data_IF_157589029236
#
_entry.id   IF_157589029236
#
_cell.length_a   1.000
_cell.length_b   1.000
_cell.length_c   1.000
_cell.angle_alpha   90.00
_cell.angle_beta   90.00
_cell.angle_gamma   90.00
#
_symmetry.space_group_name_H-M   'P 1'
#
loop_
_entity.id
_entity.type
_entity.pdbx_description
1 polymer ?
#
# COMPACT_ATOMS: atom_id res chain seq x y z
N UNK A 1 -10.48 25.19 7.97
CA UNK A 1 -10.30 24.65 7.00
C UNK A 1 -9.00 23.42 7.44
N UNK A 2 -7.91 23.70 8.50
CA UNK A 2 -6.69 22.89 8.32
C UNK A 2 -6.87 21.83 9.03
N UNK A 3 -7.84 22.14 10.65
CA UNK A 3 -8.46 20.95 11.24
C UNK A 3 -9.31 19.40 10.53
N UNK A 4 -9.92 20.12 9.38
CA UNK A 4 -10.74 19.32 8.83
C UNK A 4 -10.12 18.45 8.19
N UNK A 5 -8.66 19.45 7.12
CA UNK A 5 -7.96 18.31 6.21
C UNK A 5 -6.89 17.35 7.25
N UNK A 6 -6.56 17.96 8.49
CA UNK A 6 -5.97 17.08 9.34
C UNK A 6 -6.18 15.87 9.66
N UNK A 7 -7.75 15.96 9.72
CA UNK A 7 -9.01 15.05 10.75
C UNK A 7 -8.94 13.97 9.48
N UNK A 8 -8.90 14.34 8.10
CA UNK A 8 -9.02 13.28 7.30
C UNK A 8 -7.61 12.86 7.13
N UNK A 9 -6.59 13.40 7.47
CA UNK A 9 -5.49 12.48 7.35
C UNK A 9 -4.92 11.29 8.51
N UNK A 10 -5.48 11.91 9.65
CA UNK A 10 -5.38 10.77 10.93
C UNK A 10 -6.50 9.89 10.62
N UNK A 11 -7.56 10.13 10.13
CA UNK A 11 -9.00 9.13 9.77
C UNK A 11 -8.13 8.05 8.95
N UNK A 12 -6.86 8.55 7.65
CA UNK A 12 -6.73 7.40 6.87
C UNK A 12 -5.69 6.23 7.34
N UNK A 13 -4.71 7.28 8.77
CA UNK A 13 -3.37 6.58 8.99
C UNK A 13 -4.24 5.26 10.06
N UNK A 14 -5.24 5.70 10.88
CA UNK A 14 -6.12 4.93 11.53
C UNK A 14 -6.69 3.38 10.95
N UNK A 15 -7.45 3.90 9.93
CA UNK A 15 -7.78 2.90 8.92
C UNK A 15 -6.90 1.97 8.34
N UNK A 16 -5.75 2.70 7.91
CA UNK A 16 -4.75 1.89 7.24
C UNK A 16 -4.58 0.88 8.68
N UNK A 17 -4.00 1.28 9.95
CA UNK A 17 -3.67 0.54 10.72
C UNK A 17 -4.35 0.04 11.27
N UNK A 18 -5.83 -0.05 11.03
CA UNK A 18 -7.46 -1.29 10.95
C UNK A 18 -6.53 -2.06 10.12
N UNK A 19 -6.85 -1.93 8.68
CA UNK A 19 -6.13 -2.76 7.71
C UNK A 19 -5.15 -3.85 7.73
N UNK A 20 -3.98 -2.90 8.73
CA UNK A 20 -2.85 -3.59 8.59
C UNK A 20 -3.04 -4.77 9.76
N UNK A 21 -3.94 -4.22 11.16
CA UNK A 21 -4.22 -5.70 11.97
C UNK A 21 -5.21 -6.65 11.32
N UNK A 22 -6.07 -6.17 10.62
CA UNK A 22 -6.95 -7.45 9.85
C UNK A 22 -6.10 -7.93 8.96
N UNK A 23 -4.83 -7.86 8.44
CA UNK A 23 -4.40 -8.88 7.64
C UNK A 23 -3.45 -9.66 8.63
N UNK A 24 -2.98 -8.82 9.31
CA UNK A 24 -2.12 -9.77 10.81
C UNK A 24 -3.37 -10.72 11.38
N UNK A 25 -4.28 -10.55 11.64
CA UNK A 25 -5.15 -11.63 11.86
C UNK A 25 -5.25 -12.88 11.09
N UNK A 26 -5.36 -12.54 9.90
CA UNK A 26 -5.91 -13.49 8.80
C UNK A 26 -4.80 -14.24 8.41
N UNK A 27 -3.44 -13.79 8.70
CA UNK A 27 -2.25 -14.63 8.32
C UNK A 27 -1.93 -15.71 9.61
N UNK A 28 -2.49 -15.06 11.22
CA UNK A 28 -2.58 -16.08 11.98
C UNK A 28 -3.40 -17.02 11.81
N UNK A 29 -4.74 -16.49 11.71
CA UNK A 29 -5.65 -17.25 11.37
C UNK A 29 -5.78 -18.75 10.08
N UNK A 30 -4.47 -18.28 9.05
CA UNK A 30 -4.30 -19.23 7.88
C UNK A 30 -2.82 -19.67 8.41
N UNK A 31 -2.46 -19.93 9.74
CA UNK A 31 -0.89 -20.34 9.56
C UNK A 31 -0.40 -19.74 8.74
N UNK A 32 -0.13 -19.07 8.41
CA UNK A 32 0.99 -18.06 7.11
C UNK A 32 2.01 -16.60 7.81
N UNK A 33 1.73 -16.50 9.23
CA UNK A 33 2.41 -15.75 9.27
C UNK A 33 3.32 -15.59 9.97
N UNK A 34 4.66 -15.43 9.16
CA UNK A 34 6.38 -15.95 9.06
C UNK A 34 6.85 -14.27 9.75
N UNK A 35 8.31 -14.30 9.88
CA UNK A 35 8.83 -13.81 10.35
C UNK A 35 9.20 -12.14 9.75
N UNK A 36 8.98 -12.52 7.95
CA UNK A 36 8.99 -11.08 7.27
C UNK A 36 7.89 -10.66 7.42
N UNK A 37 6.62 -11.20 7.44
CA UNK A 37 4.78 -10.59 7.79
C UNK A 37 5.58 -9.72 9.04
N UNK A 38 5.68 -10.39 9.82
CA UNK A 38 5.77 -9.48 11.49
C UNK A 38 6.44 -8.87 11.03
N UNK A 39 7.44 -8.43 10.83
CA UNK A 39 8.84 -7.48 10.93
C UNK A 39 7.83 -6.14 10.19
N UNK A 40 7.07 -6.62 9.24
CA UNK A 40 6.18 -5.53 8.21
C UNK A 40 5.20 -4.95 9.33
N UNK A 41 4.17 -5.88 9.85
CA UNK A 41 3.36 -5.77 11.01
C UNK A 41 4.37 -4.79 11.69
N UNK A 42 5.23 -5.06 12.82
CA UNK A 42 5.59 -4.46 13.80
C UNK A 42 6.74 -3.00 13.49
N UNK A 43 6.95 -2.89 12.00
CA UNK A 43 7.13 -1.34 11.47
C UNK A 43 6.50 -0.95 10.95
N UNK A 44 5.31 -1.05 10.18
CA UNK A 44 4.57 -0.39 10.25
C UNK A 44 3.50 0.26 11.16
N UNK A 45 2.96 -0.31 12.44
CA UNK A 45 2.64 -0.17 13.91
C UNK A 45 3.54 1.04 14.37
N UNK A 46 4.77 0.97 14.14
CA UNK A 46 5.93 2.04 14.82
C UNK A 46 5.27 2.85 14.11
N UNK A 47 5.78 3.20 13.06
CA UNK A 47 6.61 4.31 12.05
C UNK A 47 4.49 4.94 11.95
N UNK A 48 3.29 4.36 11.71
CA UNK A 48 2.03 5.05 11.70
C UNK A 48 2.04 5.66 13.14
N UNK A 49 1.92 4.65 13.87
CA UNK A 49 1.84 5.85 15.38
C UNK A 49 2.94 6.66 16.04
N UNK A 50 3.85 6.55 15.42
CA UNK A 50 5.46 7.95 15.62
C UNK A 50 4.28 9.28 14.98
N UNK A 51 4.05 8.71 13.78
CA UNK A 51 3.71 10.07 13.10
C UNK A 51 2.17 10.81 13.58
N UNK A 52 1.31 10.00 13.95
CA UNK A 52 0.18 10.01 14.42
C UNK A 52 0.18 10.95 15.59
N UNK A 53 1.46 10.26 16.71
CA UNK A 53 1.64 11.00 18.03
C UNK A 53 2.63 12.48 17.70
N UNK A 54 3.64 12.74 16.61
CA UNK A 54 4.77 13.17 16.78
C UNK A 54 4.54 14.33 15.29
N UNK A 55 3.37 14.41 14.77
CA UNK A 55 2.71 14.56 13.73
C UNK A 55 2.76 14.30 12.34
N UNK A 56 1.72 14.21 11.80
CA UNK A 56 1.69 13.50 10.05
C UNK A 56 2.17 14.89 9.38
N UNK A 57 2.86 15.10 8.54
CA UNK A 57 3.21 15.98 7.35
C UNK A 57 2.13 15.83 6.51
N UNK A 58 1.11 16.97 6.33
CA UNK A 58 0.33 17.03 5.12
C UNK A 58 0.51 17.65 3.65
N UNK A 59 1.49 17.94 4.22
CA UNK A 59 2.67 19.19 2.65
C UNK A 59 3.83 19.50 3.27
N UNK A 60 4.55 20.05 2.74
CA UNK A 60 5.88 20.76 3.00
C UNK A 60 5.61 21.40 4.25
N UNK A 61 4.79 22.61 4.60
CA UNK A 61 5.03 23.32 5.41
C UNK A 61 3.68 22.95 6.20
N UNK A 62 3.21 21.63 6.15
CA UNK A 62 1.40 21.59 7.22
C UNK A 62 1.91 20.67 7.68
N UNK A 63 1.79 20.31 8.97
CA UNK A 63 1.22 19.17 9.97
C UNK A 63 0.28 19.28 11.07
N UNK A 64 0.20 18.10 10.98
CA UNK A 64 -1.09 17.74 12.06
C UNK A 64 -0.91 16.76 13.24
N UNK A 65 -1.16 17.41 14.50
CA UNK A 65 -1.12 16.45 15.53
C UNK A 65 -2.50 15.80 16.02
N UNK A 66 -2.61 14.34 16.59
CA UNK A 66 -3.65 14.26 17.17
C UNK A 66 -4.11 15.29 18.63
N UNK A 67 -3.15 15.54 19.45
CA UNK A 67 -3.35 16.57 20.35
C UNK A 67 -3.84 17.75 20.11
N UNK A 68 -3.90 18.36 18.23
CA UNK A 68 -4.84 19.38 18.02
C UNK A 68 -5.97 19.68 17.94
N UNK A 69 -6.50 18.39 18.16
CA UNK A 69 -8.31 18.32 17.82
C UNK A 69 -8.69 18.27 19.49
N UNK A 70 -7.93 18.42 21.16
CA UNK A 70 -7.99 18.75 21.51
C UNK A 70 -8.91 17.19 22.35
N UNK A 71 -9.51 15.82 21.41
CA UNK A 71 -9.83 14.89 21.97
C UNK A 71 -9.05 13.80 22.86
N UNK A 72 -7.94 14.03 22.89
CA UNK A 72 -7.01 12.84 23.43
C UNK A 72 -6.14 13.70 24.53
N UNK A 73 -5.63 13.39 25.65
CA UNK A 73 -5.38 14.44 26.31
C UNK A 73 -3.86 13.90 26.60
N UNK A 74 -2.64 14.32 27.56
CA UNK A 74 -1.55 13.83 27.33
C UNK A 74 -1.34 12.62 28.43
N UNK A 75 -2.31 12.24 29.10
CA UNK A 75 -2.45 10.78 29.71
C UNK A 75 -2.59 9.98 28.67
N UNK A 76 -3.37 9.95 28.12
CA UNK A 76 -4.06 9.09 26.35
C UNK A 76 -2.58 9.04 25.61
N UNK A 77 -1.66 9.91 25.36
CA UNK A 77 -0.81 10.07 24.26
C UNK A 77 0.54 9.10 25.28
N UNK A 78 0.46 9.25 26.66
CA UNK A 78 1.64 8.47 27.24
C UNK A 78 1.07 7.02 27.23
N UNK A 79 0.05 6.56 27.48
CA UNK A 79 -1.14 5.25 27.24
C UNK A 79 -0.30 4.35 25.89
N UNK A 80 -0.93 5.62 24.63
CA UNK A 80 -0.42 4.83 23.82
C UNK A 80 1.05 4.72 23.18
N UNK A 81 1.88 5.56 23.51
CA UNK A 81 3.35 5.62 24.13
C UNK A 81 4.06 4.41 24.48
N UNK A 82 3.61 4.43 25.53
CA UNK A 82 4.30 3.19 26.46
C UNK A 82 3.91 1.47 25.89
N UNK A 83 3.10 1.18 25.03
CA UNK A 83 2.61 -0.12 24.03
C UNK A 83 3.68 0.08 23.15
N UNK A 84 4.34 0.82 22.57
CA UNK A 84 4.97 0.62 21.57
C UNK A 84 6.24 0.74 21.81
N UNK A 85 7.56 0.51 21.60
CA UNK A 85 8.95 0.14 21.32
C UNK A 85 9.50 1.05 20.66
N UNK A 86 9.57 2.16 20.19
CA UNK A 86 9.94 3.29 19.21
C UNK A 86 11.45 3.39 19.05
N UNK A 87 12.14 2.39 19.73
CA UNK A 87 13.53 2.76 19.86
C UNK A 87 14.10 1.52 18.68
N UNK A 88 13.61 0.57 18.93
CA UNK A 88 13.84 -0.42 18.14
C UNK A 88 13.98 -0.75 16.53
N UNK A 89 13.22 0.51 16.05
CA UNK A 89 12.70 0.35 14.59
C UNK A 89 13.87 0.34 13.91
N UNK A 90 14.85 0.45 13.79
CA UNK A 90 16.30 0.59 13.00
C UNK A 90 16.53 -0.57 13.20
N UNK A 91 16.86 -1.81 13.79
CA UNK A 91 16.70 -3.03 14.26
C UNK A 91 15.99 -3.59 13.40
N UNK A 92 14.63 -3.28 13.41
CA UNK A 92 13.70 -4.21 12.49
C UNK A 92 13.96 -4.23 11.38
N UNK A 93 14.16 -3.19 10.70
CA UNK A 93 14.54 -2.71 9.07
C UNK A 93 15.58 -3.05 9.08
N UNK A 94 16.42 -3.28 9.38
CA UNK A 94 17.69 -4.37 9.43
C UNK A 94 17.68 -5.51 9.28
N UNK A 95 16.80 -6.00 9.90
CA UNK A 95 16.13 -7.51 9.83
C UNK A 95 15.56 -8.11 9.00
N UNK A 96 14.49 -6.98 8.41
CA UNK A 96 13.26 -7.02 7.27
C UNK A 96 14.40 -6.96 5.85
N UNK A 97 15.25 -6.25 5.71
CA UNK A 97 16.50 -6.11 4.75
C UNK A 97 17.00 -6.91 4.63
N UNK A 98 17.74 -7.79 5.25
CA UNK A 98 18.33 -8.90 5.68
C UNK A 98 18.13 -9.57 5.05
N UNK A 99 16.50 -10.38 5.08
CA UNK A 99 15.59 -11.32 5.21
C UNK A 99 15.43 -11.29 3.58
N UNK A 100 14.73 -10.03 2.74
CA UNK A 100 14.71 -9.52 1.61
C UNK A 100 15.78 -9.87 0.73
N UNK A 101 17.13 -9.88 0.88
CA UNK A 101 17.91 -9.76 0.53
C UNK A 101 18.66 -11.02 -0.08
N UNK A 102 18.26 -12.55 1.28
CA UNK A 102 18.83 -13.58 1.20
C UNK A 102 17.78 -14.68 0.71
N UNK A 103 16.34 -13.65 0.05
CA UNK A 103 15.37 -14.83 -0.71
C UNK A 103 15.59 -13.92 -1.78
N UNK A 104 15.95 -14.18 -3.50
CA UNK A 104 15.80 -14.00 -4.47
C UNK A 104 14.32 -13.76 -4.91
N UNK A 105 13.33 -14.01 -4.31
CA UNK A 105 12.10 -13.87 -4.91
C UNK A 105 11.05 -12.97 -3.54
N UNK A 106 11.79 -12.07 -2.79
CA UNK A 106 10.86 -11.26 -1.74
C UNK A 106 10.54 -9.48 -2.50
N UNK A 107 10.18 -9.69 -3.39
CA UNK A 107 9.78 -8.42 -4.05
C UNK A 107 8.43 -8.47 -3.83
N UNK A 108 7.65 -9.68 -3.72
CA UNK A 108 6.83 -9.44 -3.29
C UNK A 108 6.30 -10.43 -2.16
N UNK A 109 4.81 -9.78 -1.69
CA UNK A 109 4.52 -10.58 -0.31
C UNK A 109 4.16 -11.61 -0.62
N UNK A 110 4.55 -12.79 -0.32
CA UNK A 110 3.82 -14.19 -0.50
C UNK A 110 2.79 -14.41 -0.18
N UNK A 111 2.37 -13.95 0.65
CA UNK A 111 1.00 -13.93 1.76
C UNK A 111 -0.07 -12.51 1.86
N UNK A 112 -0.73 -12.37 0.82
CA UNK A 112 -1.24 -10.96 0.95
C UNK A 112 -2.44 -10.96 1.67
N UNK A 113 -3.03 -12.07 2.05
CA UNK A 113 -4.23 -12.27 2.69
C UNK A 113 -5.76 -12.17 1.83
N UNK A 114 -5.21 -11.58 0.43
CA UNK A 114 -6.23 -11.73 -0.13
C UNK A 114 -7.12 -13.21 -0.76
N UNK A 115 -8.68 -12.43 -0.88
CA UNK A 115 -9.36 -13.49 -1.75
C UNK A 115 -9.03 -13.93 -2.95
N UNK A 116 -9.26 -15.50 -3.23
CA UNK A 116 -8.64 -15.96 -4.48
C UNK A 116 -9.17 -14.98 -5.85
N UNK A 117 -10.38 -14.43 -5.70
CA UNK A 117 -10.84 -13.33 -6.79
C UNK A 117 -9.58 -12.85 -7.18
N UNK A 118 -9.25 -11.96 -6.00
CA UNK A 118 -8.26 -10.55 -6.69
C UNK A 118 -6.62 -11.22 -6.48
N UNK A 119 -6.43 -12.68 -6.03
CA UNK A 119 -5.04 -12.96 -6.19
C UNK A 119 -5.46 -13.75 -7.70
N UNK A 120 -6.25 -13.77 -8.38
CA UNK A 120 -6.65 -13.99 -9.82
C UNK A 120 -6.20 -13.04 -10.66
N UNK A 121 -6.94 -11.68 -10.26
CA UNK A 121 -6.66 -10.16 -10.63
C UNK A 121 -5.31 -9.82 -10.82
N UNK A 122 -4.83 -10.02 -9.59
CA UNK A 122 -3.38 -9.96 -9.73
C UNK A 122 -2.19 -10.44 -10.55
N UNK A 123 -2.65 -11.94 -10.67
CA UNK A 123 -1.50 -12.49 -10.71
C UNK A 123 -1.78 -12.15 -13.01
N UNK A 124 -3.00 -11.96 -12.88
CA UNK A 124 -3.27 -11.47 -14.84
C UNK A 124 -2.27 -10.51 -15.30
N UNK A 125 -2.12 -9.56 -14.04
CA UNK A 125 -1.64 -8.12 -14.15
C UNK A 125 -0.42 -7.89 -14.11
N UNK A 126 0.34 -9.11 -13.52
CA UNK A 126 2.13 -9.91 -13.43
C UNK A 126 2.21 -10.15 -14.53
N UNK A 127 0.98 -11.02 -14.82
CA UNK A 127 1.69 -11.35 -16.43
C UNK A 127 1.75 -10.96 -17.66
N UNK A 128 0.26 -9.59 -17.67
CA UNK A 128 0.29 -8.33 -18.50
C UNK A 128 1.77 -7.84 -18.30
N UNK A 129 2.18 -7.29 -17.51
CA UNK A 129 3.49 -6.21 -17.03
C UNK A 129 5.03 -7.36 -17.72
N UNK A 130 5.06 -8.23 -16.72
CA UNK A 130 6.49 -9.56 -17.51
C UNK A 130 6.72 -9.63 -19.02
N UNK A 131 4.97 -9.53 -19.58
CA UNK A 131 5.04 -9.74 -20.87
C UNK A 131 5.36 -8.46 -21.80
N UNK A 132 4.89 -7.75 -21.29
CA UNK A 132 4.34 -6.43 -22.25
C UNK A 132 4.92 -4.64 -21.70
N UNK A 133 5.35 -4.91 -20.80
CA UNK A 133 5.93 -3.71 -19.79
C UNK A 133 7.23 -3.26 -18.93
N UNK A 134 7.83 -4.85 -18.25
CA UNK A 134 9.13 -4.71 -17.97
C UNK A 134 10.53 -4.48 -18.82
N UNK A 135 10.34 -5.29 -19.80
CA UNK A 135 11.57 -5.23 -20.73
C UNK A 135 11.48 -3.79 -21.41
N UNK A 136 10.67 -2.91 -21.09
CA UNK A 136 10.48 -2.53 -22.24
C UNK A 136 10.34 -0.83 -21.49
N UNK A 137 10.41 -0.87 -20.16
CA UNK A 137 9.92 0.45 -18.80
C UNK A 137 11.10 1.33 -18.99
N UNK A 138 12.50 0.40 -18.79
CA UNK A 138 13.58 1.33 -18.48
C UNK A 138 13.98 2.14 -19.95
N UNK A 139 13.74 1.39 -21.24
CA UNK A 139 13.69 1.98 -22.44
C UNK A 139 12.92 3.59 -22.90
N UNK A 140 11.47 3.23 -22.52
CA UNK A 140 10.43 4.50 -22.58
C UNK A 140 10.79 5.35 -21.62
N UNK A 141 11.54 4.94 -20.31
CA UNK A 141 12.06 5.86 -19.44
C UNK A 141 13.12 7.00 -19.85
N UNK A 142 14.03 6.20 -20.04
CA UNK A 142 15.65 6.64 -20.53
C UNK A 142 15.52 7.84 -22.11
N UNK A 143 14.41 7.28 -23.14
CA UNK A 143 14.16 7.67 -24.21
C UNK A 143 12.90 9.18 -24.08
N UNK A 144 12.38 9.29 -22.92
CA UNK A 144 11.39 10.20 -22.59
C UNK A 144 10.21 9.82 -23.33
N UNK A 145 9.74 8.58 -23.56
CA UNK A 145 8.84 8.18 -24.66
C UNK A 145 7.54 8.03 -23.60
N UNK A 146 6.64 8.77 -24.58
CA UNK A 146 4.89 8.01 -24.27
C UNK A 146 4.83 7.10 -24.01
N UNK A 147 3.91 6.26 -23.21
CA UNK A 147 3.65 5.10 -22.97
C UNK A 147 3.11 4.37 -24.44
N UNK A 148 3.38 3.54 -25.11
CA UNK A 148 2.92 3.12 -26.57
C UNK A 148 1.57 2.79 -26.13
N UNK A 149 0.54 3.38 -27.33
CA UNK A 149 -1.01 2.95 -27.79
C UNK A 149 -1.32 1.50 -27.24
N UNK A 150 -0.80 0.82 -27.87
CA UNK A 150 -1.10 -0.57 -27.82
C UNK A 150 -0.94 -1.05 -26.28
N UNK A 151 0.01 -0.64 -25.61
CA UNK A 151 -0.63 -0.85 -24.05
C UNK A 151 -1.67 -0.39 -23.41
N UNK A 152 -2.32 0.95 -24.56
CA UNK A 152 -3.42 1.53 -23.62
C UNK A 152 -4.36 0.77 -23.75
N UNK A 153 -4.39 0.45 -24.87
CA UNK A 153 -5.51 -0.33 -25.86
C UNK A 153 -5.58 -1.66 -25.24
N UNK A 154 -4.37 -2.19 -24.92
CA UNK A 154 -4.60 -3.59 -23.95
C UNK A 154 -5.19 -3.50 -22.85
N UNK A 155 -4.56 -2.65 -22.26
CA UNK A 155 -5.47 -2.30 -20.33
C UNK A 155 -6.87 -1.65 -20.75
N UNK A 156 -7.05 -1.42 -22.06
CA UNK A 156 -8.84 -0.95 -21.91
C UNK A 156 -9.20 -2.11 -22.37
N UNK A 157 -9.12 -3.89 -23.61
CA UNK A 157 -9.52 -4.71 -23.83
C UNK A 157 -9.15 -5.38 -22.32
N UNK A 158 -8.43 -4.95 -21.60
CA UNK A 158 -8.57 -6.19 -20.09
C UNK A 158 -9.19 -5.07 -19.09
N UNK A 159 -10.24 -4.26 -19.05
CA UNK A 159 -11.78 -3.51 -18.73
C UNK A 159 -10.52 -2.30 -17.63
N UNK A 160 -9.46 -2.21 -17.31
CA UNK A 160 -8.82 -1.57 -16.68
C UNK A 160 -9.42 0.02 -16.29
N UNK A 161 -10.08 0.66 -17.40
CA UNK A 161 -10.07 2.17 -17.50
C UNK A 161 -11.69 2.25 -16.74
N UNK A 162 -12.17 0.66 -16.36
CA UNK A 162 -13.89 0.83 -16.52
C UNK A 162 -14.41 -0.24 -15.17
N UNK A 163 -12.89 -0.47 -14.23
CA UNK A 163 -12.72 -1.19 -13.07
C UNK A 163 -14.25 -1.43 -12.27
N UNK A 164 -14.39 0.34 -11.41
CA UNK A 164 -14.75 0.76 -10.68
C UNK A 164 -16.24 1.27 -11.25
N UNK A 165 -16.44 1.77 -12.12
CA UNK A 165 -17.31 1.87 -13.20
C UNK A 165 -18.81 0.78 -12.97
N UNK A 166 -19.91 0.98 -12.79
CA UNK A 166 -20.94 -0.13 -12.50
C UNK A 166 -21.33 -0.43 -14.07
N UNK A 167 -21.72 -1.86 -13.82
CA UNK A 167 -22.18 -2.30 -15.47
C UNK A 167 -23.40 -1.50 -15.95
N UNK A 168 -24.06 -0.68 -15.32
CA UNK A 168 -25.38 -0.10 -16.11
C UNK A 168 -24.55 0.50 -17.24
N UNK A 169 -23.50 1.35 -16.86
CA UNK A 169 -22.44 2.06 -17.70
C UNK A 169 -21.31 1.79 -18.77
N UNK A 170 -21.58 0.39 -18.48
CA UNK A 170 -20.26 -0.61 -19.89
C UNK A 170 -18.81 -0.94 -18.66
N UNK A 171 -19.03 -0.63 -17.57
CA UNK A 171 -17.63 -0.94 -16.37
C UNK A 171 -17.84 -2.58 -16.13
N UNK A 172 -16.66 -2.16 -15.13
CA UNK A 172 -16.83 -3.84 -15.01
C UNK A 172 -17.18 -4.26 -13.03
N UNK A 173 -17.50 -2.92 -12.60
CA UNK A 173 -18.58 -3.02 -11.43
C UNK A 173 -18.09 -3.13 -10.50
N UNK A 174 -16.46 -3.63 -10.70
CA UNK A 174 -15.61 -3.88 -9.29
C UNK A 174 -15.60 -2.76 -8.32
N UNK A 175 -14.58 -3.65 -6.76
CA UNK A 175 -14.52 -2.73 -5.54
C UNK A 175 -13.23 -1.85 -5.43
N UNK A 176 -12.81 -1.14 -4.92
CA UNK A 176 -12.10 -0.38 -4.67
C UNK A 176 -10.47 -0.98 -4.74
N UNK A 177 -10.98 -2.13 -3.52
CA UNK A 177 -9.51 -3.16 -3.46
C UNK A 177 -9.57 -3.69 -4.90
N UNK A 178 -9.92 -4.41 -5.44
CA UNK A 178 -10.10 -4.78 -7.06
C UNK A 178 -8.70 -3.86 -7.87
N UNK A 179 -9.25 -2.30 -7.69
CA UNK A 179 -8.34 -1.22 -8.60
C UNK A 179 -7.10 -1.05 -7.13
N UNK A 180 -7.00 -1.01 -6.49
CA UNK A 180 -6.00 -0.71 -5.47
C UNK A 180 -4.94 -1.99 -5.99
N UNK A 181 -5.39 -2.84 -6.50
CA UNK A 181 -4.41 -4.67 -6.91
C UNK A 181 -3.99 -4.27 -7.99
N UNK A 182 -4.90 -3.85 -8.76
CA UNK A 182 -4.32 -3.63 -10.67
C UNK A 182 -3.37 -2.80 -10.63
N UNK A 183 -4.05 -1.31 -9.89
CA UNK A 183 -2.97 -0.30 -9.85
C UNK A 183 -1.34 -0.58 -9.18
N UNK A 184 -1.42 -1.41 -8.11
CA UNK A 184 -0.07 -1.69 -7.85
C UNK A 184 0.49 -2.56 -8.30
N UNK A 185 0.06 -3.77 -9.13
CA UNK A 185 1.04 -4.38 -10.12
C UNK A 185 1.08 -3.69 -11.38
N UNK A 186 0.13 -2.68 -12.02
CA UNK A 186 0.91 -1.71 -12.48
C UNK A 186 1.67 -1.08 -12.76
N UNK A 187 1.71 0.02 -11.63
CA UNK A 187 2.74 0.64 -10.80
C UNK A 187 4.26 0.03 -11.14
N UNK A 188 3.95 -1.55 -10.62
CA UNK A 188 5.05 -2.55 -10.12
C UNK A 188 6.14 -2.84 -11.38
N UNK A 189 5.55 -2.74 -12.70
CA UNK A 189 5.76 -2.89 -13.97
C UNK A 189 6.44 -1.78 -14.67
N UNK A 190 5.59 -0.25 -14.46
CA UNK A 190 6.22 0.79 -14.98
C UNK A 190 5.05 2.34 -13.98
N UNK A 191 5.73 2.67 -12.88
CA UNK A 191 4.98 3.71 -12.69
C UNK A 191 3.99 4.73 -13.63
N UNK A 192 4.79 4.94 -14.62
CA UNK A 192 3.98 5.83 -15.77
C UNK A 192 2.33 4.93 -16.45
N UNK A 193 2.87 3.68 -16.14
CA UNK A 193 1.71 2.48 -16.60
C UNK A 193 0.54 2.60 -16.00
N UNK A 194 1.22 2.56 -14.91
CA UNK A 194 0.31 2.62 -13.07
C UNK A 194 -0.33 3.81 -12.76
N UNK A 195 -0.21 4.92 -13.74
CA UNK A 195 -0.68 6.29 -13.30
C UNK A 195 -1.72 6.53 -14.59
N UNK A 196 -2.12 5.64 -15.65
CA UNK A 196 -2.92 6.10 -16.55
C UNK A 196 -4.17 5.96 -15.83
#
# INVERSE_FOLDING_TARGET
QHLVHGFAWIATYIEALRQINNWGIELINKNKLNEFEQLILDISFIEYISQILNGIPMSQTEFIKITDFEIINKNDELKISENFNFSNVSELKERLVKIAINNDNIITLENTGLETEYEQIREQFQKFNSLNVYNNANKWHLEDKLIPQKIIDDLATLGVFGLTIPEKYGGLGLNKLAMCVVSEELARGYIGVGSL
#
